data_IF_456463246613
#
_entry.id   IF_456463246613
#
_cell.length_a   1.000
_cell.length_b   1.000
_cell.length_c   1.000
_cell.angle_alpha   90.00
_cell.angle_beta   90.00
_cell.angle_gamma   90.00
#
_symmetry.space_group_name_H-M   'P 1'
#
loop_
_entity.id
_entity.type
_entity.pdbx_description
1 polymer ?
#
# COMPACT_ATOMS: atom_id res chain seq x y z
N UNK A 1 -3.67 -41.18 -38.74
CA UNK A 1 -2.73 -40.92 -37.30
C UNK A 1 -1.47 -40.05 -37.45
N UNK A 2 -0.46 -40.04 -38.56
CA UNK A 2 0.59 -39.15 -38.54
C UNK A 2 -0.07 -37.78 -38.78
N UNK A 3 -0.96 -37.53 -39.51
CA UNK A 3 -1.30 -36.63 -40.19
C UNK A 3 -1.65 -35.57 -39.37
N UNK A 4 -2.57 -35.98 -38.03
CA UNK A 4 -3.41 -35.62 -36.81
C UNK A 4 -1.85 -35.00 -35.88
N UNK A 5 -1.04 -36.29 -35.47
CA UNK A 5 0.41 -35.72 -34.66
C UNK A 5 0.52 -35.11 -35.29
N UNK A 6 1.49 -34.83 -36.80
CA UNK A 6 2.02 -33.42 -37.12
C UNK A 6 1.27 -32.14 -37.24
N UNK A 7 -0.59 -32.69 -37.05
CA UNK A 7 -1.14 -30.84 -36.94
C UNK A 7 -0.81 -30.65 -35.51
N UNK A 8 -1.22 -31.42 -34.63
CA UNK A 8 -0.88 -31.19 -33.36
C UNK A 8 0.40 -31.06 -32.45
N UNK A 9 1.31 -30.81 -33.40
CA UNK A 9 2.69 -30.86 -33.16
C UNK A 9 2.84 -29.18 -33.39
N UNK A 10 2.30 -29.32 -34.51
CA UNK A 10 2.29 -27.20 -35.21
C UNK A 10 1.66 -26.16 -34.27
N UNK A 11 0.62 -26.91 -34.18
CA UNK A 11 -0.39 -25.81 -32.96
C UNK A 11 0.46 -25.95 -31.50
N UNK A 12 1.16 -27.09 -31.05
CA UNK A 12 1.77 -26.92 -30.08
C UNK A 12 2.88 -25.95 -30.17
N UNK A 13 3.74 -26.35 -31.01
CA UNK A 13 4.95 -25.01 -31.37
C UNK A 13 4.59 -23.98 -31.76
N UNK A 14 3.50 -23.60 -31.69
CA UNK A 14 2.50 -22.36 -32.47
C UNK A 14 2.27 -21.49 -31.10
N UNK A 15 1.63 -21.95 -30.20
CA UNK A 15 0.82 -21.39 -28.88
C UNK A 15 2.50 -21.72 -27.90
N UNK A 16 3.55 -22.55 -27.99
CA UNK A 16 5.11 -22.06 -27.18
C UNK A 16 5.95 -20.97 -28.08
N UNK A 17 5.66 -20.95 -28.95
CA UNK A 17 6.06 -19.73 -29.57
C UNK A 17 5.40 -18.22 -29.87
N UNK A 18 4.20 -18.56 -29.57
CA UNK A 18 3.32 -17.30 -28.60
C UNK A 18 3.55 -17.36 -27.46
N UNK A 19 3.50 -17.97 -26.66
CA UNK A 19 4.20 -17.49 -25.02
C UNK A 19 5.62 -17.17 -24.90
N UNK A 20 6.66 -17.79 -25.83
CA UNK A 20 7.90 -16.99 -25.64
C UNK A 20 8.09 -15.51 -26.04
N UNK A 21 7.71 -15.67 -27.12
CA UNK A 21 7.40 -14.09 -27.92
C UNK A 21 6.76 -12.84 -26.75
N UNK A 22 5.26 -13.38 -25.92
CA UNK A 22 4.99 -12.82 -24.98
C UNK A 22 5.77 -12.39 -24.12
N UNK A 23 6.67 -13.83 -23.79
CA UNK A 23 7.23 -12.99 -22.47
C UNK A 23 8.32 -12.67 -22.62
N UNK A 24 9.45 -12.27 -24.14
CA UNK A 24 10.33 -11.75 -24.52
C UNK A 24 10.04 -10.33 -24.79
N UNK A 25 8.85 -10.17 -25.13
CA UNK A 25 8.06 -9.11 -25.18
C UNK A 25 7.82 -7.85 -24.00
N UNK A 26 7.57 -8.48 -23.01
CA UNK A 26 7.41 -8.25 -21.59
C UNK A 26 9.03 -7.99 -20.88
N UNK A 27 9.96 -8.86 -21.03
CA UNK A 27 11.38 -8.43 -20.44
C UNK A 27 12.23 -7.91 -21.50
N UNK A 28 11.46 -7.59 -22.53
CA UNK A 28 12.61 -6.07 -23.53
C UNK A 28 11.63 -4.73 -23.22
N UNK A 29 10.01 -4.82 -22.81
CA UNK A 29 9.57 -3.74 -21.87
C UNK A 29 9.21 -3.06 -22.91
N UNK A 30 8.22 -4.24 -24.43
CA UNK A 30 8.15 -3.83 -25.46
C UNK A 30 6.44 -3.83 -25.40
N UNK A 31 6.01 -4.14 -24.16
CA UNK A 31 4.64 -4.41 -23.79
C UNK A 31 3.84 -3.35 -22.29
N UNK A 32 3.22 -2.71 -22.59
CA UNK A 32 2.55 -1.91 -21.32
C UNK A 32 2.31 -3.04 -20.50
N UNK A 33 2.34 -3.73 -19.78
CA UNK A 33 1.98 -4.37 -18.49
C UNK A 33 1.56 -3.66 -17.59
N UNK A 34 0.10 -3.68 -17.01
CA UNK A 34 -0.39 -3.21 -15.91
C UNK A 34 0.01 -3.65 -14.63
N UNK A 35 0.82 -2.69 -14.22
CA UNK A 35 1.31 -2.52 -13.03
C UNK A 35 3.01 -2.77 -13.28
N UNK A 36 3.91 -2.34 -14.70
CA UNK A 36 5.03 -2.03 -15.20
C UNK A 36 5.43 -0.57 -14.47
N UNK A 37 6.51 -0.50 -13.77
CA UNK A 37 6.72 0.72 -13.63
C UNK A 37 7.53 1.53 -14.66
N UNK A 38 6.83 2.90 -14.86
CA UNK A 38 7.33 3.49 -15.86
C UNK A 38 8.13 3.74 -16.21
N UNK A 39 9.43 3.46 -16.09
CA UNK A 39 10.73 3.91 -15.42
C UNK A 39 11.82 5.31 -16.03
N UNK A 40 10.42 5.76 -17.05
CA UNK A 40 10.83 7.34 -17.73
C UNK A 40 9.76 8.41 -16.26
N UNK A 41 9.10 8.12 -15.74
CA UNK A 41 8.26 9.10 -14.91
C UNK A 41 9.25 8.80 -13.72
N UNK A 42 10.02 9.60 -13.42
CA UNK A 42 10.32 10.50 -11.83
C UNK A 42 9.01 11.33 -11.67
N UNK A 43 8.88 10.66 -10.73
CA UNK A 43 7.43 11.56 -9.70
C UNK A 43 8.21 12.94 -9.35
N UNK A 44 8.05 13.97 -9.43
CA UNK A 44 8.80 14.92 -8.80
C UNK A 44 7.69 16.04 -8.23
N UNK A 45 7.33 16.01 -6.94
CA UNK A 45 6.68 17.29 -6.35
C UNK A 45 7.34 18.48 -6.54
N UNK A 46 6.96 19.50 -7.15
CA UNK A 46 7.76 20.80 -7.15
C UNK A 46 7.33 21.20 -6.16
N UNK A 47 8.37 22.24 -5.26
CA UNK A 47 8.71 22.56 -3.65
C UNK A 47 6.98 23.66 -3.01
N UNK A 48 6.73 24.74 -4.71
CA UNK A 48 5.69 25.53 -4.99
C UNK A 48 4.39 24.78 -4.94
N UNK A 49 4.17 23.29 -5.31
CA UNK A 49 2.98 22.97 -4.82
C UNK A 49 2.62 22.20 -3.51
N UNK A 50 3.48 22.24 -2.33
CA UNK A 50 3.38 21.75 -0.96
C UNK A 50 2.27 21.92 -0.32
N UNK A 51 1.36 21.57 0.05
CA UNK A 51 0.56 21.70 1.11
C UNK A 51 -0.70 22.66 0.07
N UNK A 52 -0.23 22.76 -1.20
CA UNK A 52 -1.76 23.82 -2.07
C UNK A 52 -2.71 22.97 -1.82
N UNK A 53 -4.02 23.48 -2.48
CA UNK A 53 -4.97 22.92 -2.76
C UNK A 53 -4.79 22.73 -3.74
N UNK A 54 -4.65 21.57 -4.81
CA UNK A 54 -4.51 21.61 -5.93
C UNK A 54 -5.45 20.66 -6.53
N UNK A 55 -6.28 20.57 -7.41
CA UNK A 55 -7.47 19.63 -7.91
C UNK A 55 -6.74 18.60 -8.80
N UNK A 56 -6.95 17.47 -8.48
CA UNK A 56 -6.42 16.32 -9.07
C UNK A 56 -7.64 15.21 -9.49
N UNK A 57 -7.38 14.21 -9.97
CA UNK A 57 -8.27 13.62 -10.35
C UNK A 57 -9.11 12.20 -9.25
N UNK A 58 -7.85 12.49 -8.14
CA UNK A 58 -8.91 11.38 -7.29
C UNK A 58 -9.25 12.31 -6.57
N UNK A 59 -8.92 13.62 -5.83
CA UNK A 59 -9.37 14.63 -5.24
C UNK A 59 -11.22 15.20 -5.83
N UNK A 60 -11.44 15.21 -6.86
CA UNK A 60 -12.31 16.25 -7.02
C UNK A 60 -13.88 15.57 -7.05
N UNK A 61 -13.87 13.77 -7.09
CA UNK A 61 -15.04 13.04 -6.75
C UNK A 61 -15.86 13.21 -5.16
N UNK A 62 -17.04 12.84 -5.50
CA UNK A 62 -17.74 12.41 -4.11
C UNK A 62 -17.29 11.44 -3.60
N UNK A 63 -16.35 10.45 -4.45
CA UNK A 63 -15.74 9.31 -3.72
C UNK A 63 -14.57 9.90 -2.77
N UNK A 64 -13.97 10.85 -3.09
CA UNK A 64 -12.95 11.58 -2.28
C UNK A 64 -13.33 12.35 -1.10
N UNK A 65 -14.81 13.14 -0.67
CA UNK A 65 -15.32 13.60 -0.23
C UNK A 65 -15.90 12.85 1.11
N UNK A 66 -16.64 11.76 0.38
CA UNK A 66 -16.65 10.50 1.27
C UNK A 66 -15.74 10.09 2.14
N UNK A 67 -14.71 9.44 1.64
CA UNK A 67 -13.40 9.43 2.23
C UNK A 67 -13.05 9.80 2.69
N UNK A 68 -12.63 11.32 2.50
CA UNK A 68 -12.30 12.43 3.26
C UNK A 68 -12.34 13.05 4.63
N UNK A 69 -14.26 12.93 4.90
CA UNK A 69 -15.17 12.82 5.95
C UNK A 69 -15.08 11.44 6.97
N UNK A 70 -14.33 10.39 6.30
CA UNK A 70 -14.87 8.70 7.18
C UNK A 70 -12.84 9.12 7.71
N UNK A 71 -11.82 9.69 7.27
CA UNK A 71 -10.48 9.72 7.56
C UNK A 71 -10.58 10.81 8.83
N UNK A 72 -11.33 12.33 8.62
CA UNK A 72 -11.57 12.81 9.84
C UNK A 72 -12.40 12.76 10.89
N UNK A 73 -13.06 11.23 10.88
CA UNK A 73 -13.48 10.64 12.17
C UNK A 73 -12.58 9.91 12.82
N UNK A 74 -11.76 9.48 12.07
CA UNK A 74 -10.87 8.34 12.52
C UNK A 74 -9.37 9.32 12.96
N UNK A 75 -9.59 10.38 12.68
CA UNK A 75 -8.13 11.33 12.54
C UNK A 75 -7.56 10.77 14.19
N UNK A 76 -8.26 10.91 14.96
CA UNK A 76 -7.67 10.71 16.71
C UNK A 76 -6.65 9.37 16.68
N UNK A 77 -7.75 7.90 16.29
CA UNK A 77 -7.23 6.92 16.42
C UNK A 77 -5.97 6.60 15.55
N UNK A 78 -6.07 7.40 14.03
CA UNK A 78 -5.32 7.01 13.40
C UNK A 78 -3.52 7.85 13.91
N UNK A 79 -3.55 8.63 14.40
CA UNK A 79 -2.61 9.97 15.16
C UNK A 79 -2.04 8.83 16.48
N UNK A 80 -3.07 8.29 17.32
CA UNK A 80 -2.79 7.57 18.28
C UNK A 80 -2.08 6.10 17.79
N UNK A 81 -2.64 5.47 17.08
CA UNK A 81 -1.58 4.19 15.94
C UNK A 81 -0.24 4.99 15.72
N UNK A 82 -0.22 5.69 15.46
CA UNK A 82 0.95 6.17 14.95
C UNK A 82 1.96 6.74 15.66
N UNK A 83 1.86 7.35 16.47
CA UNK A 83 2.51 7.96 17.52
C UNK A 83 2.61 6.85 18.36
N UNK A 84 2.12 5.62 18.50
CA UNK A 84 2.49 4.40 19.19
C UNK A 84 3.60 3.20 18.41
N UNK A 85 3.39 3.81 17.25
CA UNK A 85 4.50 2.85 16.36
C UNK A 85 5.89 4.14 16.50
N UNK A 86 5.71 5.15 16.35
CA UNK A 86 6.69 6.32 15.88
C UNK A 86 7.03 5.88 14.54
N UNK A 87 5.70 6.88 13.97
CA UNK A 87 5.60 6.91 12.58
C UNK A 87 5.04 8.04 12.47
N UNK A 88 5.36 8.87 11.04
CA UNK A 88 4.26 10.11 10.88
C UNK A 88 2.81 9.98 10.39
N UNK A 89 2.22 10.44 11.16
CA UNK A 89 0.69 10.24 10.85
C UNK A 89 0.03 10.21 9.90
N UNK A 90 0.94 11.37 8.79
CA UNK A 90 0.14 11.84 7.57
C UNK A 90 1.08 10.76 6.37
N UNK A 91 1.92 10.28 6.69
CA UNK A 91 2.54 8.91 5.63
C UNK A 91 1.56 7.44 5.77
N UNK A 92 1.22 7.32 7.14
CA UNK A 92 0.02 6.34 7.30
C UNK A 92 -1.31 6.73 6.95
N UNK A 93 -1.69 7.79 6.83
CA UNK A 93 -3.05 8.43 6.34
C UNK A 93 -3.02 8.29 4.87
N UNK A 94 -1.82 8.67 4.31
CA UNK A 94 -1.42 8.57 2.62
C UNK A 94 -1.47 7.26 2.29
N UNK A 95 -0.99 5.97 3.03
CA UNK A 95 -1.37 4.72 2.84
C UNK A 95 -2.88 4.16 2.68
N UNK A 96 -3.15 4.66 3.62
CA UNK A 96 -4.60 4.63 3.92
C UNK A 96 -5.55 5.03 3.13
N UNK A 97 -5.52 6.10 2.14
CA UNK A 97 -5.60 7.26 1.04
C UNK A 97 -5.48 5.90 0.29
N UNK A 98 -4.18 5.47 -0.42
CA UNK A 98 -4.16 5.04 -1.86
C UNK A 98 -5.09 3.59 -1.64
N UNK A 99 -4.68 2.67 -0.54
CA UNK A 99 -5.69 1.30 -0.07
C UNK A 99 -7.40 2.10 -0.20
N UNK A 100 -7.71 2.74 0.30
CA UNK A 100 -9.52 3.09 -0.14
C UNK A 100 -9.77 3.37 -1.56
N UNK A 101 -8.98 4.29 -2.37
CA UNK A 101 -8.53 4.66 -3.37
C UNK A 101 -9.09 3.37 -4.85
N UNK A 102 -7.72 2.54 -4.16
CA UNK A 102 -7.49 1.29 -5.01
C UNK A 102 -9.08 0.44 -4.97
N UNK A 103 -9.41 0.40 -3.75
CA UNK A 103 -10.63 -0.76 -3.52
C UNK A 103 -12.12 0.07 -4.16
N UNK A 104 -11.98 1.26 -4.14
CA UNK A 104 -13.39 1.95 -4.68
C UNK A 104 -13.35 1.96 -6.33
N UNK A 105 -12.36 1.79 -6.93
CA UNK A 105 -11.86 2.13 -8.61
C UNK A 105 -11.43 0.35 -9.16
N UNK A 106 -10.49 -0.13 -8.62
CA UNK A 106 -10.76 -1.72 -8.43
C UNK A 106 -11.95 -2.28 -8.55
N UNK A 107 -13.39 -2.00 -8.04
CA UNK A 107 -13.86 -2.98 -7.61
C UNK A 107 -15.26 -2.25 -8.00
N UNK A 108 -15.56 -1.25 -8.70
CA UNK A 108 -16.60 -0.38 -8.86
C UNK A 108 -17.40 -0.81 -9.02
N UNK A 109 -17.93 -1.69 -9.98
CA UNK A 109 -19.18 -2.35 -10.04
C UNK A 109 -19.35 -3.47 -9.40
N UNK A 110 -18.85 -4.14 -8.25
CA UNK A 110 -19.20 -5.12 -7.51
C UNK A 110 -19.24 -3.73 -6.04
N UNK A 111 -18.76 -3.43 -5.78
CA UNK A 111 -18.74 -2.23 -4.24
C UNK A 111 -20.14 -1.23 -4.57
N UNK A 112 -20.01 -1.02 -5.78
CA UNK A 112 -21.45 0.03 -5.98
C UNK A 112 -23.00 -0.46 -5.73
N UNK A 113 -22.89 -2.09 -6.10
CA UNK A 113 -24.14 -2.94 -5.45
C UNK A 113 -24.22 -3.52 -4.32
N UNK A 114 -22.84 -3.36 -3.16
CA UNK A 114 -22.84 -4.35 -2.22
C UNK A 114 -23.41 -3.14 -0.99
N UNK A 115 -22.46 -1.95 -1.14
CA UNK A 115 -22.00 -1.28 0.01
C UNK A 115 -22.69 0.42 0.00
N UNK A 116 -23.20 0.33 1.59
CA UNK A 116 -23.12 1.63 1.82
C UNK A 116 -22.11 2.56 2.23
N UNK A 117 -22.05 4.40 1.71
CA UNK A 117 -20.67 4.45 1.90
C UNK A 117 -19.57 4.37 3.60
N UNK A 118 -20.79 4.04 4.76
CA UNK A 118 -19.96 3.85 6.11
C UNK A 118 -19.37 2.50 5.61
N UNK A 119 -19.28 1.44 4.68
CA UNK A 119 -18.85 0.05 5.00
C UNK A 119 -17.33 0.20 4.53
N UNK A 120 -17.13 1.23 3.30
CA UNK A 120 -15.57 1.93 2.73
C UNK A 120 -14.64 1.36 3.51
N UNK A 121 -14.67 1.34 4.69
CA UNK A 121 -13.54 1.55 6.03
C UNK A 121 -13.93 0.49 6.49
N UNK A 122 -14.75 -0.76 6.48
CA UNK A 122 -14.73 -1.80 7.16
C UNK A 122 -14.52 -3.12 5.80
N UNK A 123 -14.23 -2.91 4.54
CA UNK A 123 -14.99 -4.25 4.07
C UNK A 123 -13.60 -4.75 4.01
N UNK A 124 -13.84 -6.50 3.63
CA UNK A 124 -13.08 -7.35 3.74
C UNK A 124 -13.14 -7.82 2.70
N UNK A 125 -12.03 -8.31 1.82
CA UNK A 125 -12.29 -9.15 0.60
C UNK A 125 -11.22 -10.08 0.87
N UNK A 126 -11.56 -11.36 0.05
CA UNK A 126 -10.87 -12.73 0.12
C UNK A 126 -9.17 -12.70 0.54
N UNK A 127 -8.60 -11.64 0.10
CA UNK A 127 -7.18 -11.05 0.51
C UNK A 127 -6.67 -10.52 0.72
N UNK A 128 -7.42 -9.58 1.79
CA UNK A 128 -6.78 -8.58 2.48
C UNK A 128 -8.25 -8.04 3.69
N UNK A 129 -7.04 -7.60 5.10
CA UNK A 129 -8.14 -7.57 6.40
C UNK A 129 -8.57 -5.71 6.52
N UNK A 130 -9.52 -5.55 6.82
CA UNK A 130 -10.07 -4.48 7.75
C UNK A 130 -9.69 -2.75 6.66
N UNK A 131 -9.54 -1.97 6.94
CA UNK A 131 -9.31 -0.77 6.41
C UNK A 131 -8.43 -0.22 5.44
N UNK A 132 -6.94 -1.00 5.93
CA UNK A 132 -5.51 -0.87 5.32
C UNK A 132 -5.41 -1.51 4.75
N UNK A 133 -6.57 -3.10 4.52
CA UNK A 133 -5.96 -3.35 3.39
C UNK A 133 -5.16 -4.35 3.46
N UNK A 134 -4.57 -5.28 4.98
CA UNK A 134 -3.17 -5.72 5.27
C UNK A 134 -3.85 -7.46 4.92
N UNK A 135 -2.39 -7.91 4.59
CA UNK A 135 -2.77 -9.53 4.53
C UNK A 135 -2.73 -10.01 5.17
N UNK A 136 -3.29 -11.06 5.40
CA UNK A 136 -3.10 -12.18 6.82
C UNK A 136 -1.53 -12.42 7.27
N UNK A 137 -0.94 -12.69 6.03
CA UNK A 137 0.73 -13.52 5.94
C UNK A 137 1.47 -12.40 6.49
N UNK A 138 1.17 -10.74 5.91
CA UNK A 138 1.91 -9.53 6.57
C UNK A 138 1.77 -9.17 7.96
N UNK A 139 0.41 -9.53 8.46
CA UNK A 139 0.45 -9.16 9.72
C UNK A 139 0.81 -10.10 10.36
N UNK A 140 0.90 -11.66 10.16
CA UNK A 140 1.62 -12.82 11.07
C UNK A 140 3.30 -12.31 11.19
N UNK A 141 3.78 -11.65 9.81
CA UNK A 141 5.17 -11.58 9.39
C UNK A 141 5.57 -10.35 10.95
N UNK A 142 4.26 -9.34 10.51
CA UNK A 142 4.86 -7.74 11.41
C UNK A 142 5.07 -8.42 13.15
N UNK A 143 3.98 -9.34 13.77
CA UNK A 143 4.08 -9.96 14.65
C UNK A 143 5.34 -10.54 15.17
N UNK A 144 5.44 -11.37 14.34
CA UNK A 144 6.75 -12.42 14.26
C UNK A 144 8.37 -11.34 14.37
N UNK A 145 8.46 -10.41 13.11
CA UNK A 145 9.31 -9.43 13.46
C UNK A 145 10.06 -8.59 14.90
N UNK A 146 8.27 -8.59 15.20
CA UNK A 146 8.87 -7.51 16.69
C UNK A 146 9.49 -8.13 17.85
N UNK A 147 9.06 -9.77 17.69
CA UNK A 147 9.85 -10.60 19.20
C UNK A 147 10.76 -11.46 18.32
N UNK A 148 11.34 -11.09 17.28
CA UNK A 148 12.64 -11.67 17.24
C UNK A 148 13.84 -10.51 17.00
N UNK A 149 14.65 -10.50 17.61
CA UNK A 149 16.00 -9.69 17.61
C UNK A 149 17.16 -9.86 16.69
N UNK A 150 16.81 -10.90 16.03
CA UNK A 150 17.66 -11.09 14.93
C UNK A 150 17.22 -10.75 13.77
N UNK A 151 15.94 -10.08 13.33
CA UNK A 151 15.16 -9.99 12.38
C UNK A 151 15.51 -8.44 11.91
N UNK A 152 16.51 -7.74 10.65
CA UNK A 152 16.43 -6.84 10.27
C UNK A 152 14.96 -6.15 10.40
N UNK A 153 14.08 -6.25 10.49
CA UNK A 153 12.75 -5.57 10.87
C UNK A 153 12.37 -5.41 12.54
N UNK A 154 13.39 -6.27 13.41
CA UNK A 154 12.99 -5.54 14.93
C UNK A 154 13.28 -4.21 15.09
N UNK A 155 12.21 -3.88 16.28
CA UNK A 155 11.89 -2.36 16.19
C UNK A 155 12.52 -2.46 17.56
N UNK A 156 13.37 -3.02 18.54
CA UNK A 156 13.62 -3.07 19.83
C UNK A 156 12.44 -3.52 21.26
N UNK A 157 13.03 -3.92 22.30
CA UNK A 157 12.12 -4.44 23.47
C UNK A 157 10.77 -3.96 23.78
N UNK A 158 10.73 -2.33 23.64
CA UNK A 158 9.61 -1.40 23.89
C UNK A 158 8.48 -2.03 22.96
N UNK A 159 8.60 -2.71 21.70
CA UNK A 159 7.86 -2.88 20.62
C UNK A 159 7.51 -4.42 20.86
N UNK A 160 7.84 -5.07 21.44
CA UNK A 160 8.10 -6.77 21.38
C UNK A 160 6.30 -6.89 21.87
N UNK A 161 5.65 -6.43 22.66
CA UNK A 161 4.47 -6.51 23.30
C UNK A 161 3.44 -5.75 23.02
N UNK A 162 3.40 -5.26 21.65
CA UNK A 162 2.44 -4.01 21.47
C UNK A 162 1.12 -4.81 20.71
N UNK A 163 1.12 -6.14 20.10
CA UNK A 163 0.50 -7.35 19.54
C UNK A 163 0.17 -8.24 20.16
N UNK A 164 0.69 -8.28 21.56
CA UNK A 164 -0.02 -9.70 22.21
C UNK A 164 -1.20 -9.42 22.31
N UNK A 165 -1.60 -11.29 22.03
CA UNK A 165 -2.83 -11.89 21.88
C UNK A 165 -3.52 -11.58 23.39
N UNK A 166 -4.65 -11.22 23.82
CA UNK A 166 -5.35 -11.78 24.79
C UNK A 166 -5.79 -13.52 25.00
N UNK A 167 -6.09 -13.63 23.94
CA UNK A 167 -7.14 -15.12 23.91
C UNK A 167 -5.85 -16.29 23.98
N UNK A 168 -6.22 -17.78 23.65
CA UNK A 168 -5.28 -18.40 23.12
C UNK A 168 -5.63 -18.91 21.82
N UNK A 169 -6.36 -17.94 20.98
CA UNK A 169 -6.40 -18.10 19.48
C UNK A 169 -6.05 -16.92 18.83
N UNK A 170 -4.81 -16.85 18.50
CA UNK A 170 -3.92 -15.87 18.06
C UNK A 170 -4.40 -15.65 16.37
N UNK A 171 -4.94 -16.42 15.44
CA UNK A 171 -5.57 -16.03 14.49
C UNK A 171 -6.67 -15.61 14.48
N UNK A 172 -7.80 -16.33 15.48
CA UNK A 172 -9.19 -15.23 15.35
C UNK A 172 -8.87 -13.58 16.03
N UNK A 173 -7.79 -13.96 16.87
CA UNK A 173 -7.95 -12.46 17.57
C UNK A 173 -7.75 -11.33 16.89
N UNK A 174 -6.36 -12.15 16.07
CA UNK A 174 -6.05 -10.69 14.92
C UNK A 174 -6.70 -10.54 13.77
N UNK A 175 -7.87 -11.82 13.28
CA UNK A 175 -8.58 -11.45 11.39
C UNK A 175 -9.83 -10.63 13.35
N UNK A 176 -10.31 -10.25 14.15
CA UNK A 176 -11.08 -9.87 14.79
C UNK A 176 -10.57 -8.33 14.93
N UNK A 177 -9.47 -8.18 15.68
CA UNK A 177 -9.04 -7.19 15.26
C UNK A 177 -8.70 -6.21 14.32
N UNK A 178 -8.41 -6.60 12.70
CA UNK A 178 -8.19 -6.15 11.68
C UNK A 178 -9.64 -5.83 11.17
N UNK A 179 -10.29 -6.32 11.18
CA UNK A 179 -11.65 -6.45 10.72
C UNK A 179 -12.80 -5.51 11.22
N UNK A 180 -12.37 -4.87 12.52
CA UNK A 180 -13.80 -4.57 13.70
C UNK A 180 -13.64 -3.25 12.99
N UNK A 181 -14.93 -3.15 12.68
CA UNK A 181 -15.51 -2.19 12.16
C UNK A 181 -15.90 -0.58 12.65
N UNK A 182 -16.01 -1.24 14.11
CA UNK A 182 -16.16 0.25 14.85
C UNK A 182 -15.46 0.12 15.56
N UNK A 183 -13.96 -0.06 15.60
CA UNK A 183 -12.78 0.35 16.18
C UNK A 183 -11.31 -0.23 15.11
N UNK A 184 -10.89 0.98 14.33
CA UNK A 184 -9.92 1.02 13.49
C UNK A 184 -8.60 0.78 14.17
N UNK A 185 -8.46 0.90 15.50
CA UNK A 185 -7.23 1.11 16.49
C UNK A 185 -6.22 0.01 15.53
N UNK A 186 -6.39 -1.23 15.87
CA UNK A 186 -6.03 -2.08 15.38
C UNK A 186 -5.33 -2.16 14.06
N UNK A 187 -6.14 -1.75 12.75
CA UNK A 187 -5.74 -2.06 11.53
C UNK A 187 -4.65 -0.97 11.10
N UNK A 188 -4.77 0.16 11.97
CA UNK A 188 -3.65 1.40 11.76
C UNK A 188 -2.64 0.87 12.91
N UNK A 189 -2.87 0.39 13.95
CA UNK A 189 -1.67 0.20 14.67
C UNK A 189 -0.69 -1.04 14.08
N UNK A 190 -0.97 -2.26 13.35
CA UNK A 190 -0.29 -2.71 12.56
C UNK A 190 0.20 -2.43 11.75
N UNK A 191 -0.96 -1.68 10.87
CA UNK A 191 -0.37 -0.88 9.44
C UNK A 191 1.11 0.13 9.44
N UNK A 192 1.41 1.02 10.86
CA UNK A 192 2.07 1.91 11.69
C UNK A 192 3.53 0.91 12.22
N UNK A 193 3.20 -0.40 13.19
CA UNK A 193 4.35 -1.10 12.88
C UNK A 193 4.83 -1.47 11.95
N UNK A 194 3.81 -1.99 10.75
CA UNK A 194 5.13 -2.62 9.44
C UNK A 194 5.75 -1.06 8.67
N UNK A 195 5.10 -0.53 8.32
CA UNK A 195 5.91 1.06 8.15
C UNK A 195 6.98 0.94 9.11
N UNK A 196 6.85 1.53 10.16
CA UNK A 196 8.16 1.08 11.12
C UNK A 196 9.37 0.09 10.77
N UNK A 197 8.77 -1.11 10.41
CA UNK A 197 10.33 -1.99 10.26
C UNK A 197 10.45 -1.77 9.03
N UNK A 198 9.95 -1.44 7.73
CA UNK A 198 9.91 -1.46 6.68
C UNK A 198 11.43 -0.18 7.11
N UNK A 199 10.87 1.19 7.41
CA UNK A 199 12.26 2.49 7.59
C UNK A 199 13.27 1.66 8.56
N UNK A 200 12.89 0.93 9.56
CA UNK A 200 14.35 0.32 10.55
C UNK A 200 15.07 -0.41 9.47
N UNK A 201 14.53 -1.92 9.22
CA UNK A 201 15.07 -2.37 8.11
C UNK A 201 15.95 -1.30 7.12
N UNK A 202 15.46 -0.78 6.82
CA UNK A 202 16.54 0.36 4.91
C UNK A 202 17.32 0.85 6.12
N UNK A 203 17.06 1.62 7.22
CA UNK A 203 17.85 2.36 7.41
C UNK A 203 19.15 1.77 8.48
N UNK A 204 18.82 0.55 8.86
CA UNK A 204 20.25 -0.42 9.60
C UNK A 204 20.78 -1.01 8.62
N UNK A 205 20.62 -0.64 7.10
CA UNK A 205 21.26 -1.49 6.00
C UNK A 205 21.79 -0.25 4.76
N UNK A 206 21.63 1.33 5.77
CA UNK A 206 22.29 1.78 5.21
C UNK A 206 21.70 2.90 4.36
N UNK A 207 20.19 2.79 3.97
CA UNK A 207 19.53 3.43 2.87
C UNK A 207 18.33 3.87 3.67
N UNK A 208 18.66 5.22 4.31
CA UNK A 208 17.43 5.40 5.16
C UNK A 208 16.01 5.79 3.98
N UNK A 209 14.83 5.75 3.98
CA UNK A 209 14.03 6.27 3.44
C UNK A 209 12.21 7.04 4.64
N UNK A 210 13.11 7.46 5.42
CA UNK A 210 12.17 7.95 6.10
C UNK A 210 11.55 9.27 5.94
N UNK A 211 12.31 9.77 4.80
CA UNK A 211 12.08 10.94 3.84
C UNK A 211 11.66 10.91 2.52
N UNK A 212 11.57 9.80 1.65
CA UNK A 212 11.18 9.45 0.70
C UNK A 212 9.76 8.73 0.95
N UNK A 213 8.45 9.06 0.92
CA UNK A 213 7.30 9.07 0.99
C UNK A 213 7.18 7.63 0.27
N UNK A 214 6.97 7.93 -1.04
CA UNK A 214 6.32 7.43 -2.57
C UNK A 214 7.29 5.62 -2.40
N UNK A 215 8.61 6.20 -2.08
CA UNK A 215 9.41 4.77 -1.93
C UNK A 215 8.69 3.91 -0.76
N UNK A 216 8.05 4.45 0.43
CA UNK A 216 8.18 3.86 1.59
C UNK A 216 7.00 3.51 1.38
N UNK A 217 5.56 3.80 1.18
CA UNK A 217 4.49 3.84 0.60
C UNK A 217 4.54 2.46 -0.29
N UNK A 218 5.30 2.38 -1.52
CA UNK A 218 5.66 1.29 -2.62
C UNK A 218 5.91 0.43 -1.65
N UNK A 219 6.69 0.07 -0.85
CA UNK A 219 7.56 -0.97 0.11
C UNK A 219 6.20 -1.44 0.74
N UNK A 220 5.19 -0.44 1.53
CA UNK A 220 4.17 -0.62 2.24
C UNK A 220 3.13 -1.82 1.27
N UNK A 221 3.26 -1.54 0.09
CA UNK A 221 1.99 -2.29 -0.73
C UNK A 221 2.47 -3.49 -1.34
N UNK A 222 4.01 -3.72 -1.64
CA UNK A 222 4.63 -4.86 -2.52
C UNK A 222 4.77 -5.55 -1.55
N UNK A 223 5.54 -5.39 -0.19
CA UNK A 223 5.84 -6.93 0.73
C UNK A 223 6.66 -7.21 1.24
N UNK A 224 7.01 -7.19 2.10
CA UNK A 224 8.50 -7.10 3.08
C UNK A 224 9.62 -7.68 2.25
N UNK A 225 9.52 -8.86 1.45
CA UNK A 225 10.24 -9.60 0.86
C UNK A 225 10.19 -8.97 -1.02
N UNK A 226 9.91 -8.13 -1.49
CA UNK A 226 9.83 -7.46 -2.48
C UNK A 226 10.75 -6.81 -3.23
N UNK A 227 11.59 -6.39 -2.22
CA UNK A 227 12.51 -5.15 -2.50
C UNK A 227 13.66 -5.39 -1.09
N UNK A 228 14.95 -5.23 -2.08
CA UNK A 228 16.58 -5.05 -1.02
C UNK A 228 16.59 -3.66 -0.75
N UNK A 229 17.15 -3.47 0.25
CA UNK A 229 17.81 -1.68 0.43
C UNK A 229 18.96 -1.52 -0.09
N UNK A 230 18.55 -0.39 -1.09
CA UNK A 230 19.75 0.14 -2.19
C UNK A 230 19.60 1.72 -2.25
N UNK A 231 20.49 2.17 -2.88
CA UNK A 231 21.12 3.32 -2.94
C UNK A 231 19.65 3.95 -4.08
N UNK A 232 19.41 3.56 -4.60
CA UNK A 232 18.23 4.09 -5.79
C UNK A 232 17.16 3.65 -5.82
N UNK A 233 16.33 3.69 -4.71
CA UNK A 233 15.04 2.70 -4.17
C UNK A 233 13.97 3.66 -5.67
N UNK A 234 12.98 3.01 -6.14
CA UNK A 234 12.15 3.46 -7.15
C UNK A 234 10.65 3.89 -6.86
N UNK A 235 10.06 4.34 -6.83
CA UNK A 235 8.12 4.77 -6.36
C UNK A 235 7.69 3.97 -7.49
N UNK A 236 6.71 2.59 -6.54
CA UNK A 236 5.83 2.26 -7.97
C UNK A 236 4.91 1.32 -6.91
N UNK A 237 4.85 0.42 -7.33
CA UNK A 237 3.72 -0.08 -6.35
C UNK A 237 2.45 -0.78 -7.59
N UNK A 238 1.54 -1.33 -6.67
CA UNK A 238 0.18 -1.84 -7.59
C UNK A 238 -0.45 -0.15 -8.14
N UNK A 239 -0.71 -0.32 -10.44
CA UNK A 239 -1.02 0.40 -10.81
C UNK A 239 -3.01 0.71 -10.41
N UNK A 240 -3.03 2.32 -10.26
CA UNK A 240 -4.62 2.48 -9.60
C UNK A 240 -5.23 3.49 -10.95
N UNK A 241 -5.87 2.74 -11.96
CA UNK A 241 -6.60 3.69 -12.73
C UNK A 241 -8.02 4.86 -11.88
N UNK A 242 -7.74 6.26 -12.05
CA UNK A 242 -9.35 6.76 -11.28
C UNK A 242 -9.00 7.95 -12.29
N UNK A 243 -10.00 7.68 -12.76
CA UNK A 243 -10.77 9.29 -14.16
C UNK A 243 -9.89 8.71 -15.08
N UNK A 244 -9.45 7.93 -15.76
CA UNK A 244 -8.54 7.80 -17.08
C UNK A 244 -7.04 7.93 -16.46
N UNK A 245 -6.65 8.55 -14.77
CA UNK A 245 -5.51 8.59 -15.11
C UNK A 245 -4.72 7.51 -13.93
N UNK A 246 -3.60 6.94 -14.62
CA UNK A 246 -2.90 5.65 -14.00
C UNK A 246 -2.09 6.64 -12.60
N UNK A 247 -2.01 6.06 -11.99
CA UNK A 247 -1.14 6.34 -10.65
C UNK A 247 -0.44 4.92 -10.39
N UNK A 248 0.68 5.23 -9.70
CA UNK A 248 1.20 4.36 -8.69
C UNK A 248 1.17 3.85 -7.40
N UNK A 249 1.25 3.21 -6.55
CA UNK A 249 0.44 3.25 -5.08
C UNK A 249 1.56 4.33 -4.83
N UNK A 250 2.74 4.38 -4.72
CA UNK A 250 3.44 5.34 -4.19
C UNK A 250 3.59 6.41 -4.67
N UNK A 251 2.95 7.15 -6.26
CA UNK A 251 3.01 8.17 -6.68
C UNK A 251 1.81 8.42 -6.35
N UNK A 252 0.74 7.95 -5.87
CA UNK A 252 -0.46 8.49 -5.39
C UNK A 252 -0.42 9.17 -3.69
N UNK A 253 0.30 8.14 -3.14
CA UNK A 253 0.59 8.16 -1.59
C UNK A 253 1.35 9.39 -1.53
N UNK A 254 2.84 9.71 -2.33
CA UNK A 254 3.56 11.00 -2.36
C UNK A 254 2.45 11.56 -2.74
N UNK A 255 1.73 12.68 -3.79
CA UNK A 255 0.93 13.37 -4.15
C UNK A 255 -0.07 13.44 -2.97
N UNK A 256 -0.98 12.76 -2.47
CA UNK A 256 -1.78 12.97 -1.20
C UNK A 256 -0.62 13.44 0.11
N UNK A 257 0.43 13.22 0.55
CA UNK A 257 1.37 13.18 1.30
C UNK A 257 1.57 15.22 1.37
N UNK A 258 1.93 15.42 -0.16
CA UNK A 258 2.55 16.73 -0.28
C UNK A 258 1.15 17.59 -0.92
N UNK A 259 -0.08 17.20 -0.59
CA UNK A 259 -1.57 17.74 -0.63
C UNK A 259 -1.76 19.09 0.15
N UNK A 260 -3.00 19.44 0.06
CA UNK A 260 -3.52 20.42 1.29
C UNK A 260 -4.80 20.05 1.99
N UNK A 261 -5.02 18.50 1.34
CA UNK A 261 -5.98 17.87 1.83
C UNK A 261 -5.35 17.66 3.49
N UNK A 262 -6.69 17.58 4.26
CA UNK A 262 -6.41 16.91 5.35
C UNK A 262 -5.07 17.73 6.46
N UNK A 263 -4.34 18.60 6.37
CA UNK A 263 -3.60 19.22 6.74
C UNK A 263 -3.65 19.57 8.22
N UNK A 264 -5.06 19.98 8.47
CA UNK A 264 -5.54 20.18 10.09
C UNK A 264 -5.29 19.36 10.68
N UNK A 265 -5.61 17.85 10.49
CA UNK A 265 -5.62 16.76 11.36
C UNK A 265 -4.02 15.56 11.14
N UNK A 266 -3.54 15.78 9.55
CA UNK A 266 -2.44 15.34 9.79
C UNK A 266 -1.47 16.20 8.65
N UNK A 267 -0.73 17.29 9.53
CA UNK A 267 0.20 17.93 8.93
C UNK A 267 1.48 17.82 8.36
N UNK A 268 1.73 18.39 7.47
CA UNK A 268 2.93 18.10 6.92
C UNK A 268 4.54 17.89 7.77
N UNK A 269 5.27 16.90 8.25
CA UNK A 269 6.07 16.82 8.89
C UNK A 269 7.32 16.93 8.27
N UNK A 270 7.73 16.73 7.43
CA UNK A 270 8.50 15.91 6.54
C UNK A 270 8.80 16.66 4.91
N UNK A 271 9.69 17.38 5.12
CA UNK A 271 10.02 18.35 3.64
C UNK A 271 11.30 18.39 2.96
N UNK A 272 11.96 17.22 3.62
CA UNK A 272 13.33 16.90 2.73
C UNK A 272 13.41 15.90 1.80
N UNK A 273 11.84 15.55 1.40
CA UNK A 273 12.11 13.89 0.61
C UNK A 273 11.69 15.00 -0.86
N UNK A 274 11.97 16.11 -1.26
CA UNK A 274 11.30 17.11 -2.82
C UNK A 274 13.00 16.76 -3.70
#
# INVERSE_FOLDING_TARGET
MKRLIQILTYVLAAVGLFFILGYAAVYLGLTNTPGGVDLGRRFRVEPSQIGQAKKLSWNEGSEWQTLNGAIEKDAKVINQAAKVAGVDPRLLTSCLVVEQLRLFYSEREVFKQVFSPLVILGTQSQFSWGVMGMKPETAKLVEQYLKDPASPYYLGARYEHLLDFTTGNADEERFTRLVDEHDHYWSYLYSAIYLKQLQTAWATAGYPINNNIGVTATLFNIGFNKSEPKSAPQVGGAVININNVDYTFGSLAAQFYYSGELLKDFPITNYSGL
#
